data_IF_793819088629
#
_entry.id   IF_793819088629
#
_cell.length_a   1.000
_cell.length_b   1.000
_cell.length_c   1.000
_cell.angle_alpha   90.00
_cell.angle_beta   90.00
_cell.angle_gamma   90.00
#
_symmetry.space_group_name_H-M   'P 1'
#
loop_
_entity.id
_entity.type
_entity.pdbx_description
1 polymer ?
#
# COMPACT_ATOMS: atom_id res chain seq x y z
N UNK A 1 25.39 2.54 29.97
CA UNK A 1 24.42 2.31 30.53
C UNK A 1 22.85 1.93 29.55
N UNK A 2 23.28 2.25 28.43
CA UNK A 2 22.07 1.71 27.46
C UNK A 2 22.30 0.32 26.93
N UNK A 3 23.79 -0.27 26.98
CA UNK A 3 23.65 -1.70 26.53
C UNK A 3 23.20 -2.62 27.98
N UNK A 4 23.29 -2.38 29.18
CA UNK A 4 22.71 -3.29 30.38
C UNK A 4 21.06 -3.32 30.09
N UNK A 5 20.34 -2.21 29.83
CA UNK A 5 19.09 -2.63 29.44
C UNK A 5 18.27 -3.17 28.47
N UNK A 6 19.09 -3.04 27.11
CA UNK A 6 18.92 -3.92 26.00
C UNK A 6 19.55 -5.57 26.10
N UNK A 7 20.33 -5.89 27.28
CA UNK A 7 21.00 -7.45 27.76
C UNK A 7 19.20 -8.32 28.91
N UNK A 8 18.61 -7.36 29.90
CA UNK A 8 17.85 -7.45 30.27
C UNK A 8 16.34 -7.51 29.85
N UNK A 9 16.49 -7.17 28.53
CA UNK A 9 15.14 -6.95 27.72
C UNK A 9 15.03 -8.57 26.89
N UNK A 10 16.59 -8.68 26.45
CA UNK A 10 16.45 -10.03 25.98
C UNK A 10 16.88 -11.50 26.06
N UNK A 11 16.76 -11.47 27.71
CA UNK A 11 16.80 -12.08 28.73
C UNK A 11 15.45 -12.80 28.99
N UNK A 12 14.52 -11.51 29.01
CA UNK A 12 13.15 -11.94 29.83
C UNK A 12 12.43 -12.55 28.34
N UNK A 13 12.33 -12.25 26.79
CA UNK A 13 11.86 -12.64 25.77
C UNK A 13 12.36 -14.09 25.79
N UNK A 14 13.81 -14.44 26.16
CA UNK A 14 14.33 -16.43 25.92
C UNK A 14 13.84 -17.12 27.13
N UNK A 15 13.32 -16.02 27.98
CA UNK A 15 12.30 -16.88 29.15
C UNK A 15 11.02 -17.52 28.35
N UNK A 16 10.49 -16.32 28.00
CA UNK A 16 9.16 -16.75 27.38
C UNK A 16 9.09 -17.89 26.21
N UNK A 17 10.22 -17.70 25.12
CA UNK A 17 10.14 -19.24 24.43
C UNK A 17 10.56 -20.15 24.62
N UNK A 18 11.01 -20.95 26.08
CA UNK A 18 11.28 -21.61 26.99
C UNK A 18 9.79 -22.38 26.93
N UNK A 19 8.34 -21.78 27.32
CA UNK A 19 7.41 -22.28 28.03
C UNK A 19 6.33 -23.01 27.08
N UNK A 20 6.43 -22.45 25.79
CA UNK A 20 5.28 -23.13 24.69
C UNK A 20 5.88 -23.92 23.10
N UNK A 21 6.87 -25.00 24.03
CA UNK A 21 7.27 -26.30 22.72
C UNK A 21 6.87 -27.26 23.18
N UNK A 22 5.31 -26.86 22.60
CA UNK A 22 4.71 -28.90 22.07
C UNK A 22 4.19 -28.69 20.96
N UNK A 23 4.00 -28.70 19.41
CA UNK A 23 3.81 -29.62 18.95
C UNK A 23 4.36 -29.20 17.37
N UNK A 24 4.57 -30.33 16.36
CA UNK A 24 5.17 -29.98 15.30
C UNK A 24 4.08 -29.78 14.26
N UNK A 25 4.56 -28.52 13.12
CA UNK A 25 3.43 -28.24 12.26
C UNK A 25 4.39 -28.18 10.73
N UNK A 26 3.49 -28.87 10.01
CA UNK A 26 3.79 -29.69 8.82
C UNK A 26 3.81 -28.21 7.83
N UNK A 27 4.42 -28.18 6.06
CA UNK A 27 4.70 -27.24 5.17
C UNK A 27 4.03 -26.87 4.47
N UNK A 28 2.49 -26.50 5.17
CA UNK A 28 1.61 -25.76 4.34
C UNK A 28 1.38 -24.35 4.81
N UNK A 29 1.78 -24.00 5.64
CA UNK A 29 1.59 -22.75 6.68
C UNK A 29 2.00 -21.00 6.55
N UNK A 30 2.40 -21.23 5.30
CA UNK A 30 3.69 -20.09 5.29
C UNK A 30 2.25 -18.61 4.71
N UNK A 31 0.81 -19.35 4.03
CA UNK A 31 0.27 -18.17 4.54
C UNK A 31 -0.86 -18.13 5.90
N UNK A 32 -0.87 -18.68 6.30
CA UNK A 32 -1.56 -18.91 8.38
C UNK A 32 -1.02 -18.56 9.08
N UNK A 33 0.42 -17.59 8.46
CA UNK A 33 0.56 -17.36 10.45
C UNK A 33 0.74 -15.85 10.52
N UNK A 34 0.31 -15.15 9.51
CA UNK A 34 0.00 -13.49 9.49
C UNK A 34 -1.57 -13.86 10.14
N UNK A 35 -2.40 -14.80 10.42
CA UNK A 35 -3.69 -14.92 10.03
C UNK A 35 -4.56 -14.89 11.45
N UNK A 36 -3.44 -15.42 12.36
CA UNK A 36 -3.90 -15.88 13.32
C UNK A 36 -3.98 -15.40 14.74
N UNK A 37 -3.36 -13.73 14.90
CA UNK A 37 -3.51 -13.41 16.05
C UNK A 37 -4.34 -11.82 15.52
N UNK A 38 -4.69 -11.52 14.50
CA UNK A 38 -5.39 -9.99 14.31
C UNK A 38 -6.86 -10.30 14.25
N UNK A 39 -7.86 -9.73 15.42
CA UNK A 39 -8.83 -9.39 15.75
C UNK A 39 -9.67 -9.02 14.14
N UNK A 40 -10.63 -10.27 13.91
CA UNK A 40 -11.32 -9.34 12.38
C UNK A 40 -12.13 -8.19 12.85
N UNK A 41 -11.37 -6.86 11.83
CA UNK A 41 -12.03 -5.55 11.96
C UNK A 41 -13.19 -5.43 10.70
N UNK A 42 -14.35 -5.82 11.25
CA UNK A 42 -15.52 -4.91 10.30
C UNK A 42 -16.22 -3.54 10.01
N UNK A 43 -16.13 -2.97 9.30
CA UNK A 43 -16.14 -1.63 8.79
C UNK A 43 -17.69 -1.56 7.84
N UNK A 44 -18.24 -0.69 8.48
CA UNK A 44 -19.71 -0.40 7.68
C UNK A 44 -19.74 0.37 6.51
N UNK A 45 -19.96 0.55 5.61
CA UNK A 45 -20.11 1.33 4.40
C UNK A 45 -21.79 1.87 4.17
N UNK A 46 -22.33 2.88 4.68
CA UNK A 46 -23.42 3.32 5.00
C UNK A 46 -23.79 4.48 4.19
N UNK A 47 -25.06 5.16 3.81
CA UNK A 47 -25.14 6.30 3.11
C UNK A 47 -26.35 6.20 2.17
N UNK A 48 -26.77 7.24 1.51
CA UNK A 48 -27.79 6.44 0.49
C UNK A 48 -27.14 5.83 -1.08
N UNK A 49 -28.48 5.67 -1.92
CA UNK A 49 -27.69 5.27 -3.20
C UNK A 49 -27.10 6.50 -3.98
N UNK A 50 -26.64 5.85 -4.49
CA UNK A 50 -25.37 7.22 -5.88
C UNK A 50 -24.65 7.70 -4.76
N UNK A 51 -24.44 7.74 -3.46
CA UNK A 51 -23.09 8.57 -2.83
C UNK A 51 -21.93 7.80 -2.81
N UNK A 52 -21.49 7.14 -3.98
CA UNK A 52 -19.97 6.59 -4.02
C UNK A 52 -19.69 5.89 -2.96
N UNK A 53 -20.10 5.29 -1.97
CA UNK A 53 -19.71 3.98 -1.21
C UNK A 53 -19.38 2.75 -1.80
N UNK A 54 -19.74 1.91 -2.80
CA UNK A 54 -18.60 1.35 -3.73
C UNK A 54 -17.48 1.58 -3.64
N UNK A 55 -17.29 2.70 -4.75
CA UNK A 55 -16.16 3.50 -4.65
C UNK A 55 -15.37 3.99 -3.71
N UNK A 56 -15.87 4.19 -2.68
CA UNK A 56 -15.19 4.41 -1.46
C UNK A 56 -14.64 3.30 -0.75
N UNK A 57 -15.37 1.98 -1.27
CA UNK A 57 -14.97 0.57 -0.53
C UNK A 57 -13.42 0.43 -1.44
N UNK A 58 -13.57 -0.09 -2.98
CA UNK A 58 -12.63 0.20 -3.79
C UNK A 58 -11.40 0.72 -3.26
N UNK A 59 -11.21 2.12 -3.23
CA UNK A 59 -10.19 3.42 -2.97
C UNK A 59 -9.80 3.40 -1.80
N UNK A 60 -10.40 2.76 -0.66
CA UNK A 60 -9.86 2.32 0.62
C UNK A 60 -9.07 0.64 0.65
N UNK A 61 -9.62 0.22 -0.30
CA UNK A 61 -8.94 -1.42 -0.51
C UNK A 61 -8.05 -1.25 -1.56
N UNK A 62 -7.79 0.04 -1.77
CA UNK A 62 -6.41 -0.22 -2.58
C UNK A 62 -6.70 -0.38 -4.36
N UNK A 63 -7.76 -1.15 -4.65
CA UNK A 63 -8.29 -1.09 -6.02
C UNK A 63 -8.91 -0.80 -6.74
N UNK A 64 -9.33 -0.71 -8.19
CA UNK A 64 -9.90 -0.31 -9.03
C UNK A 64 -11.12 -0.59 -9.37
N UNK A 65 -12.15 0.26 -9.45
CA UNK A 65 -14.02 -0.12 -10.27
C UNK A 65 -13.86 -1.07 -10.46
N UNK A 66 -12.98 -1.55 -11.63
CA UNK A 66 -13.13 -2.33 -12.77
C UNK A 66 -11.89 -3.55 -12.20
N UNK A 67 -11.84 -3.98 -11.12
CA UNK A 67 -10.63 -4.86 -11.05
C UNK A 67 -11.39 -6.09 -10.28
N UNK A 68 -11.00 -7.63 -10.50
CA UNK A 68 -11.95 -8.77 -10.04
C UNK A 68 -11.53 -8.32 -8.45
N UNK A 69 -13.22 -8.83 -7.97
CA UNK A 69 -13.60 -8.41 -6.75
C UNK A 69 -13.45 -7.30 -6.11
N UNK A 70 -13.67 -6.28 -7.03
CA UNK A 70 -14.41 -4.66 -6.98
C UNK A 70 -16.06 -4.83 -6.31
N UNK A 71 -16.20 -4.11 -5.28
CA UNK A 71 -17.58 -3.76 -5.15
C UNK A 71 -18.19 -2.60 -6.47
N UNK A 72 -19.24 -3.27 -7.17
CA UNK A 72 -19.70 -2.91 -8.13
C UNK A 72 -20.39 -1.62 -7.90
N UNK A 73 -19.65 -0.45 -8.82
CA UNK A 73 -19.96 1.25 -9.12
C UNK A 73 -20.94 1.55 -10.24
N UNK A 74 -22.31 0.78 -9.96
CA UNK A 74 -23.34 1.35 -11.34
C UNK A 74 -24.11 2.19 -10.71
N UNK A 75 -24.86 2.88 -11.01
CA UNK A 75 -25.62 3.94 -11.13
C UNK A 75 -26.79 3.75 -11.08
N UNK A 76 -27.27 2.75 -10.57
CA UNK A 76 -28.47 1.69 -10.08
C UNK A 76 -28.02 1.03 -8.72
N UNK A 77 -29.02 0.86 -7.88
CA UNK A 77 -28.74 0.37 -6.38
C UNK A 77 -28.57 -1.01 -6.66
N UNK A 78 -26.72 -1.65 -6.93
CA UNK A 78 -26.24 -2.59 -6.89
C UNK A 78 -26.30 -3.81 -5.87
N UNK A 79 -26.68 -2.95 -4.89
CA UNK A 79 -25.95 -3.90 -3.45
C UNK A 79 -27.83 -4.32 -2.74
N UNK A 80 -28.48 -5.24 -2.83
CA UNK A 80 -29.39 -5.85 -2.25
C UNK A 80 -29.29 -6.33 -0.85
N UNK A 81 -28.13 -6.88 -0.41
CA UNK A 81 -27.99 -7.09 0.88
C UNK A 81 -26.47 -6.36 1.48
N UNK A 82 -26.10 -6.29 2.44
CA UNK A 82 -24.89 -5.42 2.95
C UNK A 82 -23.60 -6.92 2.85
N UNK A 83 -23.10 -6.36 1.40
CA UNK A 83 -21.82 -7.32 1.12
C UNK A 83 -20.42 -7.12 1.10
N UNK A 84 -19.89 -8.32 2.27
CA UNK A 84 -18.39 -8.31 2.93
C UNK A 84 -17.12 -8.29 1.24
N UNK A 85 -16.61 -7.21 1.83
CA UNK A 85 -15.27 -7.04 0.84
C UNK A 85 -14.16 -7.24 1.65
N UNK A 86 -13.45 -8.53 1.86
CA UNK A 86 -12.10 -8.52 2.43
C UNK A 86 -10.97 -7.62 1.45
N UNK A 87 -10.31 -7.33 2.29
CA UNK A 87 -9.37 -6.28 1.66
C UNK A 87 -8.04 -7.94 1.12
N UNK A 88 -7.69 -6.91 -0.01
CA UNK A 88 -7.16 -8.50 -0.85
C UNK A 88 -5.94 -9.14 -0.16
N UNK A 89 -5.10 -7.87 0.64
CA UNK A 89 -4.03 -8.54 1.40
C UNK A 89 -3.76 -8.67 2.97
N UNK A 90 -5.32 -8.18 3.53
CA UNK A 90 -5.26 -8.41 4.82
C UNK A 90 -6.71 -8.65 5.08
N UNK A 91 -7.34 -9.81 4.78
CA UNK A 91 -8.39 -10.65 5.01
C UNK A 91 -9.28 -10.16 6.48
N UNK A 92 -8.45 -10.23 6.82
CA UNK A 92 -8.82 -10.09 8.83
C UNK A 92 -9.46 -8.31 8.67
N UNK A 93 -9.20 -7.44 7.59
CA UNK A 93 -9.66 -6.35 7.36
C UNK A 93 -11.05 -6.35 6.22
N UNK A 94 -12.38 -6.23 6.72
CA UNK A 94 -13.62 -6.34 5.82
C UNK A 94 -14.21 -5.07 5.82
N UNK A 95 -14.58 -4.83 4.86
CA UNK A 95 -15.67 -3.33 3.99
C UNK A 95 -16.86 -4.06 4.08
N UNK A 96 -17.85 -3.48 4.64
CA UNK A 96 -19.24 -3.99 3.87
C UNK A 96 -19.42 -2.64 3.07
N UNK A 97 -19.97 -2.90 1.95
CA UNK A 97 -21.11 -2.32 1.54
C UNK A 97 -22.05 -2.68 1.73
N UNK A 98 -22.88 -1.14 2.38
CA UNK A 98 -24.50 -1.89 2.83
C UNK A 98 -25.52 -0.65 1.43
N UNK A 99 -26.60 -1.48 1.73
CA UNK A 99 -27.64 -0.93 0.87
C UNK A 99 -27.93 0.45 0.80
N UNK A 100 -28.16 0.95 -0.04
CA UNK A 100 -27.94 2.46 -0.03
C UNK A 100 -29.48 2.53 0.87
N UNK A 101 -29.96 3.89 1.97
CA UNK A 101 -31.09 4.19 2.67
C UNK A 101 -32.04 5.13 1.77
N UNK A 102 -33.15 4.65 1.76
CA UNK A 102 -34.02 6.19 1.68
C UNK A 102 -34.80 5.30 -0.11
N UNK A 103 -34.29 4.67 -0.20
CA UNK A 103 -34.72 3.66 -1.64
C UNK A 103 -36.24 2.93 -1.36
N UNK A 104 -36.71 2.59 -2.35
CA UNK A 104 -38.17 1.79 -2.40
C UNK A 104 -37.94 0.47 -1.81
N UNK A 105 -36.69 -0.38 -2.29
CA UNK A 105 -36.41 -1.67 -1.36
C UNK A 105 -35.91 -1.34 -0.23
N UNK A 106 -35.09 -0.36 0.29
CA UNK A 106 -34.79 0.05 1.48
C UNK A 106 -35.59 1.51 2.34
N UNK A 107 -36.39 1.89 2.82
CA UNK A 107 -36.99 2.37 3.19
C UNK A 107 -36.19 2.54 4.56
N UNK A 108 -36.36 4.18 4.67
CA UNK A 108 -35.60 4.54 6.14
C UNK A 108 -36.11 4.34 7.56
N UNK A 109 -37.52 3.86 7.02
CA UNK A 109 -38.44 3.55 8.79
C UNK A 109 -37.94 1.96 9.04
N UNK A 110 -37.43 1.40 7.57
CA UNK A 110 -37.13 -0.13 7.50
C UNK A 110 -35.80 -0.75 7.71
N UNK A 111 -35.21 0.11 7.35
CA UNK A 111 -33.50 0.43 7.35
C UNK A 111 -32.74 -0.59 8.60
N UNK A 112 -33.16 0.02 9.40
CA UNK A 112 -32.77 -0.26 10.99
C UNK A 112 -32.82 -1.58 10.97
N UNK A 113 -34.04 -2.36 10.60
CA UNK A 113 -34.15 -3.23 11.16
C UNK A 113 -34.28 -4.77 9.89
N UNK A 114 -33.87 -4.14 8.92
CA UNK A 114 -33.01 -4.75 7.82
C UNK A 114 -31.53 -5.31 7.97
N UNK A 115 -31.08 -4.09 8.69
CA UNK A 115 -29.43 -4.19 8.60
C UNK A 115 -29.35 -4.87 9.93
N UNK A 116 -28.26 -5.56 10.32
CA UNK A 116 -27.41 -6.24 11.37
C UNK A 116 -26.63 -5.33 12.14
N UNK A 117 -26.96 -3.53 12.11
CA UNK A 117 -25.93 -3.37 13.12
C UNK A 117 -24.99 -3.33 14.06
N UNK A 118 -25.02 -3.95 14.59
CA UNK A 118 -24.30 -5.01 15.92
C UNK A 118 -23.65 -6.09 15.41
N UNK A 119 -23.18 -6.67 14.35
CA UNK A 119 -21.87 -7.00 13.89
C UNK A 119 -20.63 -5.90 13.08
N UNK A 120 -21.00 -4.91 13.34
CA UNK A 120 -19.84 -3.58 12.58
C UNK A 120 -19.20 -3.55 14.33
N UNK A 121 -17.23 -2.96 13.54
CA UNK A 121 -16.86 -2.50 14.74
C UNK A 121 -17.18 -0.96 14.69
N UNK A 122 -17.18 0.10 13.43
CA UNK A 122 -18.05 0.94 13.43
C UNK A 122 -18.35 1.39 12.04
N UNK A 123 -18.98 2.38 11.89
CA UNK A 123 -19.73 3.17 10.91
C UNK A 123 -18.84 3.97 9.94
N UNK A 124 -18.97 4.22 8.82
CA UNK A 124 -18.74 5.39 7.99
C UNK A 124 -19.92 5.70 7.12
N UNK A 125 -20.58 6.88 7.30
CA UNK A 125 -21.77 7.23 6.71
C UNK A 125 -21.35 8.19 5.64
N UNK A 126 -21.36 7.64 4.08
CA UNK A 126 -21.05 7.87 2.94
C UNK A 126 -22.01 9.04 2.39
N UNK A 127 -22.00 10.88 2.32
CA UNK A 127 -22.99 11.61 1.92
C UNK A 127 -21.92 12.06 0.42
N UNK A 128 -23.13 12.23 -0.41
CA UNK A 128 -22.15 13.02 -1.80
C UNK A 128 -23.42 14.67 -2.02
N UNK A 129 -23.30 15.48 -2.66
CA UNK A 129 -23.45 16.57 -3.26
C UNK A 129 -24.35 17.41 -2.49
N UNK A 130 -25.54 17.15 -1.16
CA UNK A 130 -26.05 17.89 0.26
C UNK A 130 -26.18 16.90 1.26
N UNK A 131 -26.01 17.44 2.19
CA UNK A 131 -26.56 17.16 3.85
C UNK A 131 -28.13 16.40 4.02
N UNK A 132 -28.42 15.35 4.20
CA UNK A 132 -29.65 15.08 3.80
C UNK A 132 -30.21 14.08 5.13
N UNK A 133 -31.73 14.05 5.46
CA UNK A 133 -32.13 13.50 6.03
C UNK A 133 -31.87 12.24 6.66
N UNK A 134 -31.82 11.31 5.57
CA UNK A 134 -31.14 10.19 6.20
C UNK A 134 -29.74 10.47 6.45
N UNK A 135 -29.09 11.23 6.52
CA UNK A 135 -27.54 11.06 7.00
C UNK A 135 -28.17 11.53 7.99
N UNK A 136 -28.59 12.40 8.78
CA UNK A 136 -29.32 12.43 10.20
C UNK A 136 -29.24 10.97 10.89
N UNK A 137 -30.69 10.62 10.00
CA UNK A 137 -31.35 9.23 10.66
C UNK A 137 -30.28 7.93 11.01
N UNK A 138 -29.63 7.93 10.18
CA UNK A 138 -28.13 7.08 10.01
C UNK A 138 -27.09 7.61 11.20
N UNK A 139 -26.94 8.44 11.53
CA UNK A 139 -25.99 8.97 12.36
C UNK A 139 -26.49 8.62 13.86
N UNK A 140 -27.67 9.45 13.74
CA UNK A 140 -28.77 9.21 15.63
C UNK A 140 -29.40 7.70 15.54
N UNK A 141 -29.48 7.02 14.67
CA UNK A 141 -29.16 5.49 15.30
C UNK A 141 -28.19 4.93 16.01
N UNK A 142 -26.89 5.07 14.72
CA UNK A 142 -25.57 4.82 15.47
C UNK A 142 -25.17 4.95 16.67
N UNK A 143 -25.64 6.29 16.92
CA UNK A 143 -25.05 7.37 17.91
C UNK A 143 -25.64 6.11 19.37
N UNK A 144 -27.37 6.08 18.93
CA UNK A 144 -28.28 4.84 19.91
C UNK A 144 -27.44 3.80 20.67
N UNK A 145 -26.92 3.00 19.47
CA UNK A 145 -26.14 2.16 19.74
C UNK A 145 -25.27 2.11 20.16
N UNK A 146 -24.38 3.06 20.63
CA UNK A 146 -23.37 3.53 21.63
C UNK A 146 -21.98 3.33 20.78
N UNK A 147 -21.83 3.09 18.89
CA UNK A 147 -20.98 3.07 18.31
C UNK A 147 -20.70 4.06 17.53
N UNK A 148 -19.11 4.05 17.05
CA UNK A 148 -18.50 4.87 16.52
C UNK A 148 -19.15 5.26 14.93
N UNK A 149 -18.93 6.93 14.36
CA UNK A 149 -19.35 6.62 13.67
C UNK A 149 -18.54 7.87 12.48
N UNK A 150 -17.99 7.56 11.45
CA UNK A 150 -17.37 9.19 10.89
C UNK A 150 -18.16 9.36 9.41
N UNK A 151 -18.19 10.29 9.28
CA UNK A 151 -18.95 11.29 8.11
C UNK A 151 -18.09 11.68 7.51
N UNK A 152 -18.52 11.13 6.16
CA UNK A 152 -17.74 11.46 5.10
C UNK A 152 -18.40 11.80 3.96
N UNK A 153 -18.04 13.08 3.71
CA UNK A 153 -18.29 13.57 2.19
C UNK A 153 -17.07 13.65 1.22
N UNK A 154 -18.51 12.69 0.50
CA UNK A 154 -17.64 12.32 -1.05
C UNK A 154 -17.78 13.18 -1.87
N UNK A 155 -16.91 12.47 -3.38
CA UNK A 155 -17.17 13.69 -4.35
C UNK A 155 -16.70 15.31 -4.06
N UNK A 156 -15.80 15.37 -3.38
CA UNK A 156 -15.65 17.24 -3.45
C UNK A 156 -14.69 17.56 -4.47
N UNK A 157 -13.98 16.63 -5.12
CA UNK A 157 -13.73 16.65 -6.26
C UNK A 157 -14.57 17.42 -7.34
N UNK A 158 -16.04 16.86 -7.85
CA UNK A 158 -16.83 17.48 -7.96
C UNK A 158 -17.80 18.42 -7.74
N UNK A 159 -17.61 18.54 -6.24
CA UNK A 159 -18.26 19.88 -5.79
C UNK A 159 -17.28 21.06 -6.35
N UNK A 160 -16.05 20.92 -5.97
CA UNK A 160 -15.33 21.89 -6.57
C UNK A 160 -15.34 22.56 -8.25
N UNK A 161 -15.30 21.20 -8.89
CA UNK A 161 -15.35 21.76 -10.29
C UNK A 161 -17.00 22.34 -10.32
N UNK A 162 -17.82 22.50 -10.00
CA UNK A 162 -19.10 22.75 -9.84
C UNK A 162 -19.37 24.29 -9.51
N UNK A 163 -18.53 24.75 -8.55
CA UNK A 163 -17.90 26.17 -7.94
C UNK A 163 -17.44 26.78 -8.67
N UNK A 164 -16.18 26.51 -9.27
CA UNK A 164 -14.92 26.62 -9.98
C UNK A 164 -15.27 27.52 -11.49
N UNK A 165 -16.67 26.08 -12.23
CA UNK A 165 -17.32 27.12 -13.25
C UNK A 165 -18.72 28.03 -13.04
N UNK A 166 -19.56 27.88 -11.72
CA UNK A 166 -20.15 28.74 -11.59
C UNK A 166 -19.86 30.21 -10.61
N UNK A 167 -18.94 30.22 -10.53
CA UNK A 167 -18.11 31.55 -9.80
C UNK A 167 -17.10 32.20 -10.64
N UNK A 168 -17.21 33.63 -10.04
CA UNK A 168 -16.22 34.21 -11.04
C UNK A 168 -14.95 34.62 -10.15
N UNK A 169 -15.08 34.77 -8.78
CA UNK A 169 -13.82 34.87 -8.06
C UNK A 169 -14.14 32.95 -7.24
N UNK A 170 -13.17 32.17 -7.56
CA UNK A 170 -13.36 30.80 -7.22
C UNK A 170 -12.11 30.95 -6.01
N UNK A 171 -13.02 30.38 -4.63
CA UNK A 171 -11.71 29.99 -4.16
C UNK A 171 -12.14 28.70 -3.16
N UNK A 172 -11.31 27.29 -3.13
CA UNK A 172 -11.56 26.22 -2.90
C UNK A 172 -11.15 26.04 -1.33
N UNK A 173 -10.76 27.10 -0.94
CA UNK A 173 -10.64 26.65 0.77
C UNK A 173 -11.36 27.10 1.48
N UNK A 174 -12.50 28.07 1.21
CA UNK A 174 -13.42 28.77 1.63
C UNK A 174 -14.71 27.58 1.18
N UNK A 175 -14.75 27.63 0.12
CA UNK A 175 -15.37 26.12 -0.48
C UNK A 175 -15.81 24.80 0.52
N UNK A 176 -14.52 24.46 0.83
CA UNK A 176 -14.45 23.13 1.40
C UNK A 176 -14.55 23.29 2.56
N UNK A 177 -14.47 24.56 3.16
CA UNK A 177 -14.67 25.24 4.88
C UNK A 177 -16.08 25.56 4.71
N UNK A 178 -16.98 26.20 3.86
CA UNK A 178 -18.07 26.55 3.90
C UNK A 178 -19.01 24.52 3.86
N UNK A 179 -18.68 23.49 2.98
CA UNK A 179 -19.28 22.41 3.12
C UNK A 179 -19.19 21.69 4.62
N UNK A 180 -17.75 22.09 4.53
CA UNK A 180 -17.37 21.04 6.26
C UNK A 180 -18.50 21.57 7.29
N UNK A 181 -18.36 22.74 7.33
CA UNK A 181 -19.69 23.96 8.16
C UNK A 181 -20.78 23.32 8.41
N UNK A 182 -21.49 23.43 6.66
CA UNK A 182 -22.39 22.45 6.83
C UNK A 182 -23.00 21.55 7.07
N UNK A 183 -22.16 20.43 6.95
CA UNK A 183 -22.20 19.26 7.46
C UNK A 183 -21.93 19.07 8.97
N UNK A 184 -21.01 19.38 9.48
CA UNK A 184 -20.70 19.94 11.15
C UNK A 184 -21.93 19.99 11.66
N UNK A 185 -22.55 21.60 11.07
CA UNK A 185 -24.15 22.13 11.80
C UNK A 185 -25.17 21.26 11.50
N UNK A 186 -25.51 20.48 10.67
CA UNK A 186 -26.39 19.97 9.94
C UNK A 186 -26.19 18.55 11.20
N UNK A 187 -25.24 18.27 11.64
CA UNK A 187 -25.35 16.86 12.65
C UNK A 187 -25.50 17.32 13.97
N UNK A 188 -25.00 18.56 14.11
CA UNK A 188 -24.70 19.16 15.62
C UNK A 188 -26.56 19.77 16.12
N UNK A 189 -26.82 20.13 15.44
CA UNK A 189 -28.16 20.87 15.27
C UNK A 189 -29.08 19.78 15.41
N UNK A 190 -28.83 18.02 15.46
CA UNK A 190 -29.80 17.15 15.76
C UNK A 190 -29.01 16.47 16.48
N UNK A 191 -28.44 16.69 17.62
CA UNK A 191 -27.99 16.58 18.75
C UNK A 191 -26.75 15.73 18.54
N UNK A 192 -25.72 15.70 17.85
CA UNK A 192 -25.05 14.54 17.33
C UNK A 192 -23.61 15.75 18.25
N UNK A 193 -22.72 15.51 19.47
CA UNK A 193 -21.78 16.11 19.89
C UNK A 193 -20.72 15.70 19.16
N UNK A 194 -19.92 16.85 18.53
CA UNK A 194 -18.08 16.86 18.24
C UNK A 194 -18.42 15.83 16.87
N UNK A 195 -19.42 15.88 15.53
CA UNK A 195 -19.20 15.19 14.83
C UNK A 195 -17.98 14.94 13.48
N UNK A 196 -17.24 14.06 13.56
CA UNK A 196 -16.42 13.58 13.01
C UNK A 196 -16.47 13.89 11.24
N UNK A 197 -16.28 14.61 10.34
CA UNK A 197 -16.66 15.37 9.26
C UNK A 197 -15.24 15.00 8.22
N UNK A 198 -15.56 14.53 7.43
CA UNK A 198 -14.71 14.49 6.39
C UNK A 198 -14.53 14.51 5.03
N UNK A 199 -14.19 15.70 4.17
CA UNK A 199 -14.27 15.61 3.04
C UNK A 199 -13.11 15.04 1.69
N UNK A 200 -13.55 13.94 1.21
CA UNK A 200 -12.72 12.96 0.14
C UNK A 200 -13.07 13.21 -1.20
N UNK A 201 -11.91 12.41 -1.81
CA UNK A 201 -12.42 12.22 -3.21
C UNK A 201 -11.75 10.65 -3.33
N UNK A 202 -12.56 9.83 -3.49
CA UNK A 202 -12.39 8.44 -3.90
C UNK A 202 -11.47 7.94 -5.31
N UNK A 203 -10.90 9.24 -5.65
CA UNK A 203 -10.10 9.28 -6.95
C UNK A 203 -8.62 9.75 -6.58
N UNK A 204 -8.96 11.13 -5.52
CA UNK A 204 -7.57 11.50 -5.59
C UNK A 204 -7.39 11.87 -3.42
N UNK A 205 -6.95 10.72 -3.26
CA UNK A 205 -6.77 9.62 -2.20
C UNK A 205 -5.45 10.71 -1.21
N UNK A 206 -4.62 11.03 -1.96
CA UNK A 206 -3.93 12.25 -1.45
C UNK A 206 -3.49 13.30 -1.12
N UNK A 207 -5.16 13.78 -1.74
CA UNK A 207 -5.81 14.91 -1.25
C UNK A 207 -7.21 14.97 -0.35
N UNK A 208 -7.35 16.28 0.03
CA UNK A 208 -8.46 16.62 1.10
C UNK A 208 -7.90 16.21 2.63
N UNK A 209 -8.98 15.29 2.96
CA UNK A 209 -9.25 14.83 4.54
C UNK A 209 -8.73 13.00 4.58
N UNK A 210 -8.62 12.60 3.25
CA UNK A 210 -8.37 11.26 3.40
C UNK A 210 -7.63 10.65 4.10
N UNK A 211 -6.42 11.38 4.09
CA UNK A 211 -5.06 11.29 5.02
C UNK A 211 -5.51 11.44 6.96
N UNK A 212 -6.67 12.78 6.55
CA UNK A 212 -6.99 13.19 7.96
C UNK A 212 -8.01 11.84 8.69
N UNK A 213 -8.60 10.79 7.45
CA UNK A 213 -9.93 10.06 8.31
C UNK A 213 -9.09 8.64 8.73
N UNK A 214 -7.95 8.42 7.88
CA UNK A 214 -7.06 7.54 8.86
C UNK A 214 -6.71 7.79 9.81
N UNK A 215 -5.80 8.74 10.14
CA UNK A 215 -5.36 9.42 11.63
C UNK A 215 -6.33 9.37 12.63
N UNK A 216 -7.50 9.33 12.03
CA UNK A 216 -8.47 9.47 13.32
C UNK A 216 -9.09 8.21 13.38
N UNK A 217 -9.36 7.24 12.53
CA UNK A 217 -9.30 5.85 12.34
C UNK A 217 -8.54 5.13 14.01
N UNK A 218 -6.91 5.41 12.99
CA UNK A 218 -6.22 4.87 14.13
C UNK A 218 -6.03 5.41 15.01
N UNK A 219 -6.38 6.80 15.43
CA UNK A 219 -6.52 6.95 16.85
C UNK A 219 -7.48 6.41 17.58
N UNK A 220 -8.90 6.31 17.21
CA UNK A 220 -9.91 6.51 17.53
C UNK A 220 -9.73 4.40 18.04
N UNK A 221 -9.80 3.61 16.96
CA UNK A 221 -9.56 2.13 17.45
C UNK A 221 -8.82 1.36 18.41
N UNK A 222 -9.05 0.59 19.23
CA UNK A 222 -8.61 -0.01 19.72
C UNK A 222 -6.82 -0.68 19.37
N UNK A 223 -6.28 -0.83 19.83
CA UNK A 223 -4.89 -0.96 19.92
C UNK A 223 -4.65 -2.15 18.93
N UNK A 224 -5.34 -3.27 19.31
CA UNK A 224 -5.41 -4.74 18.64
C UNK A 224 -5.79 -4.57 17.10
N UNK A 225 -7.03 -3.19 16.81
CA UNK A 225 -7.26 -3.22 15.56
C UNK A 225 -6.72 -2.06 14.37
N UNK A 226 -6.03 -1.49 15.67
CA UNK A 226 -4.93 -0.05 14.65
C UNK A 226 -4.17 -0.88 13.84
N UNK A 227 -3.22 -2.02 14.09
CA UNK A 227 -2.59 -2.70 13.29
C UNK A 227 -3.02 -3.09 11.91
N UNK A 228 -4.15 -4.12 12.44
CA UNK A 228 -4.95 -4.90 11.03
C UNK A 228 -5.52 -3.12 10.23
N UNK A 229 -5.61 -2.52 10.42
CA UNK A 229 -6.04 -1.00 9.89
C UNK A 229 -4.97 -0.51 9.22
N UNK A 230 -3.86 -0.51 9.87
CA UNK A 230 -2.68 0.39 9.48
C UNK A 230 -2.17 -0.30 8.09
N UNK A 231 -1.96 -1.63 8.07
CA UNK A 231 -1.25 -2.87 7.12
C UNK A 231 -3.04 -2.12 5.96
N UNK A 232 -3.73 -2.65 6.04
CA UNK A 232 -5.21 -2.61 5.27
C UNK A 232 -4.95 -0.90 4.10
N UNK A 233 -4.66 0.17 5.25
CA UNK A 233 -4.42 1.02 4.76
C UNK A 233 -3.82 1.83 3.48
N UNK A 234 -4.22 2.54 2.02
CA UNK A 234 -3.55 2.69 0.89
C UNK A 234 -2.13 3.38 1.43
N UNK A 235 -1.36 3.39 0.88
CA UNK A 235 0.18 3.96 0.64
C UNK A 235 -0.30 5.92 0.33
N UNK A 236 -1.19 6.57 1.11
CA UNK A 236 -1.12 7.92 0.32
C UNK A 236 -0.30 9.06 0.83
N UNK A 237 0.49 8.87 1.70
CA UNK A 237 1.21 9.64 2.18
C UNK A 237 3.04 9.01 2.83
N UNK A 238 3.70 10.13 3.23
CA UNK A 238 4.94 9.76 3.35
C UNK A 238 4.84 9.05 5.29
N UNK A 239 3.95 9.55 5.90
CA UNK A 239 3.62 9.20 7.45
C UNK A 239 3.14 7.76 7.71
N UNK A 240 2.15 7.52 6.63
CA UNK A 240 1.80 6.04 6.35
C UNK A 240 2.86 4.78 6.03
N UNK A 241 3.37 5.52 4.84
CA UNK A 241 4.63 4.61 4.74
C UNK A 241 5.65 4.41 5.79
N UNK A 242 5.70 5.21 6.38
CA UNK A 242 6.94 5.02 7.65
C UNK A 242 6.28 4.45 8.42
N UNK A 243 5.08 4.42 9.17
CA UNK A 243 4.63 3.68 10.17
C UNK A 243 4.50 2.29 9.71
N UNK A 244 3.70 1.95 8.33
CA UNK A 244 3.62 0.71 7.58
C UNK A 244 5.05 -0.09 7.83
N UNK A 245 6.11 0.98 7.17
CA UNK A 245 7.75 0.37 7.11
C UNK A 245 7.85 -0.52 8.82
N UNK A 246 7.71 0.62 9.50
CA UNK A 246 7.79 0.08 11.59
C UNK A 246 7.02 -0.74 11.43
N UNK A 247 6.21 -0.70 11.16
CA UNK A 247 4.87 -2.19 11.66
C UNK A 247 5.75 -3.29 10.87
N UNK A 248 6.13 -3.24 9.35
CA UNK A 248 6.32 -4.34 8.73
C UNK A 248 8.18 -4.81 9.30
N UNK A 249 9.02 -3.87 9.85
CA UNK A 249 9.81 -4.07 10.54
C UNK A 249 9.50 -4.99 11.71
N UNK A 250 9.08 -4.57 12.93
CA UNK A 250 8.37 -5.42 13.64
C UNK A 250 8.15 -7.22 13.93
N UNK A 251 7.26 -6.80 12.68
CA UNK A 251 6.84 -8.53 12.14
C UNK A 251 7.95 -9.04 11.45
N UNK A 252 8.71 -8.34 10.81
CA UNK A 252 9.96 -9.13 10.20
C UNK A 252 10.80 -9.89 11.28
N UNK A 253 11.37 -9.09 12.26
CA UNK A 253 11.96 -9.32 13.50
C UNK A 253 11.36 -10.33 14.37
N UNK A 254 10.19 -10.54 14.07
CA UNK A 254 9.19 -11.59 14.76
C UNK A 254 9.13 -12.77 13.96
N UNK A 255 9.42 -12.88 12.77
CA UNK A 255 9.20 -13.84 11.31
C UNK A 255 10.63 -14.08 10.51
N UNK A 256 11.67 -14.18 11.62
CA UNK A 256 12.62 -14.01 11.26
C UNK A 256 12.92 -16.09 11.94
N UNK A 257 11.97 -16.38 12.21
CA UNK A 257 11.99 -18.27 12.74
C UNK A 257 11.56 -18.93 11.29
N UNK A 258 11.54 -18.49 9.88
CA UNK A 258 11.92 -19.70 8.62
C UNK A 258 12.89 -19.23 7.57
N UNK A 259 13.59 -18.09 7.69
CA UNK A 259 14.30 -18.37 6.15
C UNK A 259 15.58 -18.10 6.47
N UNK A 260 16.41 -19.05 6.37
CA UNK A 260 18.08 -18.19 5.56
C UNK A 260 19.07 -19.26 6.42
N UNK A 261 19.02 -19.76 7.96
CA UNK A 261 20.03 -19.74 9.49
C UNK A 261 19.78 -21.04 9.94
N UNK A 262 19.01 -22.02 9.12
CA UNK A 262 18.30 -23.17 10.13
C UNK A 262 19.67 -23.98 10.58
N UNK A 263 19.87 -24.14 10.02
CA UNK A 263 21.67 -24.77 10.42
C UNK A 263 22.27 -24.14 11.90
N UNK A 264 22.33 -23.05 11.80
CA UNK A 264 23.19 -21.86 12.89
C UNK A 264 21.55 -22.12 14.29
N UNK A 265 20.52 -22.30 13.94
CA UNK A 265 19.48 -22.41 14.50
C UNK A 265 19.64 -23.56 15.01
N UNK A 266 19.72 -24.39 14.33
CA UNK A 266 19.79 -26.43 15.04
C UNK A 266 21.16 -25.87 16.07
N UNK A 267 22.07 -25.29 15.93
CA UNK A 267 23.10 -25.47 16.56
C UNK A 267 22.99 -24.63 17.81
N UNK A 268 22.40 -23.52 17.97
CA UNK A 268 21.98 -22.69 18.99
C UNK A 268 21.14 -24.02 19.87
N UNK A 269 20.02 -24.24 19.49
CA UNK A 269 19.14 -25.53 20.20
C UNK A 269 20.07 -26.40 20.61
N UNK A 270 21.31 -27.12 20.08
CA UNK A 270 22.15 -27.86 20.67
C UNK A 270 22.93 -28.01 21.46
N UNK A 271 23.34 -26.27 21.46
CA UNK A 271 23.71 -25.82 22.18
C UNK A 271 23.57 -25.36 23.65
N UNK A 272 21.92 -25.04 23.47
CA UNK A 272 20.59 -24.90 24.54
C UNK A 272 20.36 -26.18 25.16
N UNK A 273 20.03 -27.15 24.80
CA UNK A 273 19.81 -28.39 25.10
C UNK A 273 20.94 -29.31 26.30
N UNK A 274 22.48 -29.06 25.32
CA UNK A 274 23.79 -29.42 25.82
C UNK A 274 23.87 -28.78 27.40
N UNK A 275 23.32 -27.17 27.92
CA UNK A 275 23.65 -26.25 28.47
C UNK A 275 24.28 -25.56 28.72
N UNK A 276 24.89 -25.41 27.19
CA UNK A 276 26.41 -24.59 27.24
C UNK A 276 25.89 -23.38 26.59
N UNK A 277 25.84 -22.49 27.87
CA UNK A 277 25.11 -21.33 27.76
C UNK A 277 26.16 -20.51 26.85
N UNK A 278 27.76 -20.32 27.05
CA UNK A 278 28.77 -19.69 26.24
C UNK A 278 28.38 -19.73 24.42
N UNK A 279 28.38 -21.20 24.40
CA UNK A 279 28.68 -21.73 23.00
C UNK A 279 27.13 -21.07 22.64
N UNK A 280 26.06 -21.17 22.92
CA UNK A 280 24.81 -20.24 22.39
C UNK A 280 24.65 -18.97 22.58
N UNK A 281 25.09 -18.31 23.32
CA UNK A 281 25.58 -16.95 23.10
C UNK A 281 27.13 -16.71 21.19
N UNK A 282 27.86 -17.37 21.78
CA UNK A 282 28.31 -17.10 20.70
C UNK A 282 28.22 -17.49 19.34
N UNK A 283 26.89 -18.16 19.44
CA UNK A 283 26.23 -18.44 18.32
C UNK A 283 25.30 -18.12 18.01
N UNK A 284 24.26 -17.03 18.47
CA UNK A 284 23.56 -15.97 18.67
C UNK A 284 24.32 -14.73 17.86
N UNK A 285 25.64 -14.69 18.72
CA UNK A 285 26.27 -13.50 17.73
C UNK A 285 26.50 -13.81 16.44
N UNK A 286 27.16 -14.66 16.42
CA UNK A 286 27.31 -15.00 14.74
C UNK A 286 25.80 -14.92 13.62
N UNK A 287 25.24 -15.85 14.29
CA UNK A 287 23.78 -15.58 13.59
C UNK A 287 23.54 -14.08 13.08
N UNK A 288 23.52 -13.01 14.35
CA UNK A 288 22.88 -11.49 14.57
C UNK A 288 23.86 -10.70 13.55
N UNK A 289 25.30 -11.17 13.69
CA UNK A 289 26.58 -10.42 12.29
C UNK A 289 26.35 -10.40 11.58
N UNK A 290 25.63 -11.95 10.56
CA UNK A 290 25.78 -12.40 9.21
C UNK A 290 24.27 -11.38 8.79
N UNK A 291 23.43 -11.80 9.89
CA UNK A 291 22.37 -10.96 9.04
C UNK A 291 22.20 -9.32 8.89
N UNK A 292 22.92 -9.00 9.71
CA UNK A 292 23.04 -7.50 10.12
C UNK A 292 24.55 -7.18 9.04
N UNK A 293 25.54 -7.80 8.53
CA UNK A 293 26.59 -7.37 7.59
C UNK A 293 26.36 -8.62 6.32
N UNK A 294 25.06 -8.94 5.63
CA UNK A 294 24.56 -9.54 4.36
C UNK A 294 24.78 -8.42 3.28
N UNK A 295 25.26 -7.97 2.37
CA UNK A 295 25.22 -7.11 1.68
C UNK A 295 24.28 -7.28 0.54
N UNK A 296 23.46 -6.18 0.22
CA UNK A 296 22.64 -6.59 -1.01
C UNK A 296 22.87 -5.78 -1.92
N UNK A 297 22.55 -6.63 -3.28
CA UNK A 297 23.43 -5.68 -4.51
C UNK A 297 22.30 -5.99 -5.57
N UNK A 298 21.46 -4.84 -5.25
CA UNK A 298 20.85 -4.90 -6.69
C UNK A 298 20.81 -4.11 -8.09
N UNK A 299 20.84 -4.52 -8.76
CA UNK A 299 20.87 -3.76 -10.16
C UNK A 299 19.77 -3.44 -10.89
N UNK A 300 20.04 -1.71 -11.66
CA UNK A 300 19.20 -1.17 -12.04
C UNK A 300 19.40 -1.27 -13.50
N UNK A 301 18.65 -1.74 -14.46
CA UNK A 301 19.08 -1.65 -15.76
C UNK A 301 18.16 -1.42 -16.81
N UNK A 302 18.22 -1.25 -18.14
CA UNK A 302 17.17 -0.80 -19.32
C UNK A 302 17.68 -0.14 -19.90
N UNK A 303 17.17 0.94 -20.98
CA UNK A 303 17.35 1.65 -22.15
C UNK A 303 17.88 2.87 -21.71
N UNK A 304 18.97 3.47 -22.65
CA UNK A 304 19.72 4.57 -22.66
C UNK A 304 18.18 5.38 -22.65
N UNK A 305 18.26 6.85 -21.27
CA UNK A 305 17.28 7.81 -21.09
C UNK A 305 15.85 7.05 -20.75
N UNK A 306 15.62 5.70 -20.13
CA UNK A 306 14.60 5.14 -19.36
C UNK A 306 14.27 5.79 -18.03
N UNK A 307 15.36 6.64 -17.78
CA UNK A 307 15.23 7.11 -16.26
C UNK A 307 15.76 6.32 -14.83
N UNK A 308 16.60 5.40 -15.36
CA UNK A 308 17.28 4.43 -14.19
C UNK A 308 18.24 5.32 -13.39
N UNK A 309 18.87 6.19 -13.27
CA UNK A 309 19.36 7.23 -12.49
C UNK A 309 18.29 8.08 -11.66
N UNK A 310 17.27 8.34 -12.33
CA UNK A 310 15.97 9.00 -11.26
C UNK A 310 15.64 7.96 -10.68
N UNK A 311 15.17 7.08 -10.92
CA UNK A 311 14.84 6.21 -10.06
C UNK A 311 15.78 5.74 -9.00
N UNK A 312 16.88 5.72 -9.27
CA UNK A 312 17.76 5.09 -8.02
C UNK A 312 17.68 6.18 -6.99
N UNK A 313 17.62 7.46 -6.96
CA UNK A 313 17.33 9.01 -6.49
C UNK A 313 16.32 8.49 -5.49
N UNK A 314 15.31 8.36 -6.34
CA UNK A 314 13.44 8.43 -5.84
C UNK A 314 13.82 7.03 -4.51
N UNK A 315 14.25 5.71 -5.29
CA UNK A 315 14.29 5.24 -4.08
C UNK A 315 15.29 5.53 -2.97
N UNK A 316 16.22 5.88 -2.79
CA UNK A 316 17.18 6.03 -2.26
C UNK A 316 16.73 7.43 -1.10
N UNK A 317 15.20 8.49 -1.45
CA UNK A 317 14.85 9.43 -1.03
C UNK A 317 15.14 10.29 -1.76
N UNK A 318 15.98 10.55 -2.37
CA UNK A 318 16.96 11.84 -2.35
C UNK A 318 16.87 12.77 -3.67
N UNK A 319 16.81 14.01 -3.52
CA UNK A 319 16.65 14.93 -4.64
C UNK A 319 17.51 15.01 -6.13
N UNK A 320 17.03 14.80 -7.26
CA UNK A 320 18.47 14.72 -7.93
C UNK A 320 19.68 15.90 -8.09
N UNK A 321 19.14 16.90 -7.33
CA UNK A 321 20.46 17.59 -6.93
C UNK A 321 21.46 17.67 -5.40
N UNK A 322 20.96 16.96 -4.59
CA UNK A 322 21.73 16.09 -3.52
C UNK A 322 23.06 15.62 -4.18
N UNK A 323 23.69 15.88 -3.01
CA UNK A 323 25.11 15.68 -3.03
C UNK A 323 25.14 13.84 -3.07
N UNK A 324 25.71 13.37 -4.21
CA UNK A 324 25.79 12.13 -4.07
C UNK A 324 24.53 11.04 -4.71
N UNK A 325 23.90 11.83 -4.99
CA UNK A 325 22.51 12.08 -6.35
C UNK A 325 23.25 11.38 -7.96
N UNK A 326 22.80 9.91 -7.98
CA UNK A 326 23.20 9.57 -9.60
C UNK A 326 22.57 10.50 -10.17
N UNK A 327 24.19 10.72 -11.19
CA UNK A 327 23.60 11.86 -12.21
C UNK A 327 22.53 11.32 -13.11
N UNK A 328 21.62 12.70 -13.29
CA UNK A 328 20.52 12.24 -14.71
C UNK A 328 20.95 13.19 -15.72
N UNK A 329 20.61 12.93 -16.85
CA UNK A 329 20.86 13.76 -18.06
C UNK A 329 20.36 12.68 -19.63
N UNK A 330 20.58 13.42 -20.29
CA UNK A 330 19.63 13.18 -22.04
C UNK A 330 20.90 12.05 -23.06
N UNK A 331 21.93 12.32 -22.38
CA UNK A 331 22.82 11.88 -22.88
C UNK A 331 23.52 10.33 -22.36
N UNK A 332 23.96 9.14 -22.75
CA UNK A 332 24.82 8.24 -21.94
C UNK A 332 25.50 8.86 -20.74
N UNK A 333 25.14 8.35 -19.67
CA UNK A 333 26.31 8.79 -18.07
C UNK A 333 26.77 7.94 -18.23
N UNK A 334 26.46 6.97 -18.08
CA UNK A 334 26.68 5.92 -17.12
C UNK A 334 27.66 4.70 -18.63
N UNK A 335 28.72 4.63 -18.26
CA UNK A 335 29.75 3.53 -18.88
C UNK A 335 30.32 2.29 -18.39
N UNK A 336 29.93 2.60 -16.73
CA UNK A 336 30.50 1.51 -16.04
C UNK A 336 29.29 1.47 -15.15
N UNK A 337 29.24 0.45 -13.99
CA UNK A 337 28.31 0.00 -13.12
C UNK A 337 28.89 0.89 -12.43
N UNK A 338 28.13 1.23 -11.45
CA UNK A 338 28.38 2.57 -11.04
C UNK A 338 27.41 2.43 -9.71
N UNK A 339 28.26 2.06 -8.24
CA UNK A 339 27.20 1.55 -6.80
C UNK A 339 26.82 2.83 -6.57
N UNK A 340 25.92 2.56 -5.37
CA UNK A 340 24.81 4.02 -4.99
C UNK A 340 24.49 3.38 -3.54
N UNK A 341 24.94 3.71 -2.74
CA UNK A 341 24.63 2.74 -1.60
C UNK A 341 23.36 3.27 -0.76
N UNK A 342 22.82 3.04 -0.41
CA UNK A 342 21.21 3.61 0.39
C UNK A 342 21.66 4.30 1.42
N UNK A 343 21.42 5.36 2.24
CA UNK A 343 21.70 6.22 3.29
C UNK A 343 21.38 5.81 4.18
N UNK A 344 20.39 5.12 4.03
CA UNK A 344 19.74 4.16 5.94
C UNK A 344 19.96 2.98 5.97
N UNK A 345 20.20 1.75 4.93
CA UNK A 345 20.42 0.56 4.53
C UNK A 345 21.89 0.28 4.48
N UNK A 346 23.10 1.02 5.41
CA UNK A 346 24.08 0.59 4.38
C UNK A 346 24.71 -0.66 3.68
N UNK A 347 24.09 -1.62 3.84
CA UNK A 347 24.07 -3.09 3.29
C UNK A 347 23.60 -3.05 1.89
N UNK A 348 22.94 -2.44 1.82
CA UNK A 348 22.16 -2.06 0.47
C UNK A 348 22.92 -1.21 -0.86
N UNK A 349 22.89 -1.50 -1.83
CA UNK A 349 23.62 -1.15 -2.83
C UNK A 349 22.83 -1.05 -3.88
N UNK A 350 22.24 0.05 -4.68
CA UNK A 350 21.80 0.15 -6.02
C UNK A 350 22.68 0.65 -7.13
N UNK A 351 22.87 -0.52 -8.18
CA UNK A 351 23.53 -0.67 -8.84
C UNK A 351 23.31 0.61 -10.40
N UNK A 352 23.76 1.18 -10.80
CA UNK A 352 23.45 1.54 -12.03
C UNK A 352 23.98 1.10 -12.95
N UNK A 353 23.26 0.53 -14.29
CA UNK A 353 23.71 -0.43 -14.87
C UNK A 353 23.93 0.79 -16.23
N UNK A 354 24.86 0.72 -17.21
CA UNK A 354 24.81 0.88 -18.68
C UNK A 354 23.65 0.69 -19.47
N UNK A 355 22.97 1.44 -20.07
CA UNK A 355 22.30 1.20 -21.31
C UNK A 355 22.11 -0.39 -22.07
N UNK A 356 20.98 -0.92 -21.85
CA UNK A 356 21.05 -1.94 -23.11
C UNK A 356 21.02 -1.70 -24.43
N UNK A 357 21.56 -2.24 -25.48
CA UNK A 357 21.33 -1.95 -26.69
C UNK A 357 21.92 -1.11 -27.36
N UNK A 358 23.10 -0.35 -26.77
CA UNK A 358 23.73 0.79 -27.29
C UNK A 358 25.11 -0.14 -28.01
N UNK A 359 25.70 0.56 -29.23
CA UNK A 359 27.02 0.16 -29.32
C UNK A 359 28.19 -0.24 -28.51
N UNK A 360 28.11 0.28 -27.57
CA UNK A 360 29.37 -0.28 -26.17
C UNK A 360 28.50 -1.77 -25.78
N UNK A 361 27.10 -1.49 -25.34
CA UNK A 361 25.82 -2.47 -24.63
C UNK A 361 25.26 -3.46 -25.85
N UNK A 362 25.86 -4.14 -26.66
CA UNK A 362 24.92 -5.04 -27.19
C UNK A 362 24.02 -6.32 -26.43
N UNK A 363 22.79 -6.28 -26.43
CA UNK A 363 21.99 -6.94 -25.83
C UNK A 363 22.40 -8.27 -25.74
N UNK A 364 23.15 -8.98 -26.45
CA UNK A 364 23.56 -10.35 -26.83
C UNK A 364 24.64 -10.59 -25.64
N UNK A 365 25.25 -9.82 -25.30
CA UNK A 365 26.67 -9.69 -24.76
C UNK A 365 26.54 -8.63 -23.31
N UNK A 366 25.35 -8.12 -23.22
CA UNK A 366 25.21 -7.14 -22.48
C UNK A 366 25.17 -7.98 -20.77
N UNK A 367 25.05 -8.56 -20.17
CA UNK A 367 24.87 -9.52 -18.83
C UNK A 367 26.36 -9.49 -18.60
N UNK A 368 27.23 -9.88 -19.70
CA UNK A 368 28.67 -10.49 -19.67
C UNK A 368 29.61 -9.66 -19.42
N UNK A 369 29.24 -8.46 -20.39
CA UNK A 369 29.86 -6.99 -20.30
C UNK A 369 29.76 -6.48 -18.77
N UNK A 370 28.30 -6.28 -17.93
CA UNK A 370 27.97 -5.63 -16.42
C UNK A 370 28.47 -6.56 -15.97
N UNK A 371 29.03 -7.82 -16.07
CA UNK A 371 29.35 -8.69 -14.76
C UNK A 371 28.38 -8.79 -13.47
N UNK A 372 27.08 -9.80 -14.67
CA UNK A 372 26.02 -9.99 -13.74
C UNK A 372 26.12 -11.00 -12.47
N UNK A 373 27.07 -11.67 -12.36
CA UNK A 373 26.90 -12.25 -10.85
C UNK A 373 27.05 -11.76 -9.94
N UNK A 374 27.54 -10.39 -10.05
CA UNK A 374 28.07 -9.57 -8.73
C UNK A 374 26.51 -9.33 -7.95
N UNK A 375 25.32 -9.41 -8.81
CA UNK A 375 23.65 -8.95 -8.15
C UNK A 375 22.83 -9.65 -7.90
N UNK A 376 21.94 -9.51 -6.86
CA UNK A 376 21.03 -10.64 -6.30
C UNK A 376 19.83 -10.95 -7.00
N UNK A 377 19.30 -9.36 -7.53
CA UNK A 377 18.02 -9.43 -8.52
C UNK A 377 18.22 -8.46 -9.41
N UNK A 378 17.20 -8.00 -10.34
CA UNK A 378 17.30 -7.09 -11.49
C UNK A 378 16.10 -6.15 -11.00
N UNK A 379 16.04 -5.20 -11.39
CA UNK A 379 15.30 -3.87 -11.56
C UNK A 379 15.30 -3.54 -12.85
N UNK A 380 14.32 -3.92 -14.04
CA UNK A 380 14.26 -2.85 -15.02
C UNK A 380 13.58 -2.05 -15.50
N UNK A 381 14.13 -0.68 -16.04
CA UNK A 381 13.06 0.02 -16.08
C UNK A 381 12.93 0.80 -17.78
N UNK A 382 11.46 1.08 -17.74
CA UNK A 382 11.45 1.00 -19.48
C UNK A 382 10.64 2.40 -19.32
N UNK A 383 10.68 3.04 -20.84
CA UNK A 383 10.08 4.15 -20.60
C UNK A 383 8.54 4.51 -21.47
N UNK A 384 8.62 3.26 -21.73
CA UNK A 384 7.42 3.52 -22.50
C UNK A 384 6.53 1.51 -23.18
N UNK A 385 7.25 1.22 -24.33
CA UNK A 385 6.65 -0.33 -24.78
C UNK A 385 7.19 -1.40 -24.78
N UNK A 386 7.31 -2.63 -24.45
CA UNK A 386 8.14 -3.84 -24.30
C UNK A 386 8.94 -3.48 -25.38
N UNK A 387 9.92 -3.69 -25.46
CA UNK A 387 11.22 -3.98 -26.43
C UNK A 387 11.83 -5.27 -26.73
N UNK A 388 12.49 -5.73 -27.84
CA UNK A 388 13.39 -6.45 -28.28
C UNK A 388 14.47 -6.64 -26.91
N UNK A 389 14.74 -5.52 -26.52
CA UNK A 389 16.07 -5.42 -26.10
C UNK A 389 15.71 -6.13 -24.38
N UNK A 390 14.81 -5.67 -24.06
CA UNK A 390 13.88 -6.22 -22.72
C UNK A 390 13.37 -7.69 -22.62
N UNK A 391 12.99 -7.91 -23.84
CA UNK A 391 13.28 -9.88 -23.97
C UNK A 391 13.92 -10.09 -23.84
N UNK A 392 15.19 -10.14 -24.26
CA UNK A 392 16.56 -10.79 -24.19
C UNK A 392 16.87 -10.62 -23.13
N UNK A 393 16.75 -9.67 -22.81
CA UNK A 393 17.52 -9.37 -21.40
C UNK A 393 16.59 -10.09 -20.12
N UNK A 394 15.74 -10.11 -20.08
CA UNK A 394 14.72 -11.64 -19.01
C UNK A 394 14.92 -12.57 -19.24
N UNK A 395 15.10 -13.18 -20.73
CA UNK A 395 15.37 -14.22 -20.94
C UNK A 395 16.44 -14.73 -20.57
N UNK A 396 17.71 -13.82 -20.57
CA UNK A 396 18.57 -14.26 -19.91
C UNK A 396 18.91 -14.16 -18.17
N UNK A 397 18.57 -13.30 -17.66
CA UNK A 397 18.29 -13.66 -16.42
C UNK A 397 17.36 -14.44 -15.88
N UNK A 398 16.77 -15.34 -16.93
CA UNK A 398 15.96 -16.26 -16.22
C UNK A 398 16.39 -17.42 -16.13
N UNK A 399 17.62 -17.48 -17.33
CA UNK A 399 18.40 -18.97 -17.21
C UNK A 399 19.34 -18.64 -16.21
N UNK A 400 19.53 -18.16 -15.74
CA UNK A 400 20.58 -17.78 -14.86
C UNK A 400 20.04 -17.62 -13.29
N UNK A 401 18.64 -17.92 -13.23
CA UNK A 401 18.15 -18.46 -12.17
C UNK A 401 17.84 -17.36 -11.15
N UNK A 402 18.47 -15.98 -11.23
CA UNK A 402 18.35 -15.13 -10.86
C UNK A 402 16.31 -14.27 -11.15
N UNK A 403 16.42 -12.85 -9.82
CA UNK A 403 15.07 -12.75 -9.91
C UNK A 403 14.60 -11.15 -10.42
N UNK A 404 13.78 -11.10 -11.51
CA UNK A 404 13.77 -9.74 -12.21
C UNK A 404 12.31 -9.05 -11.57
N UNK A 405 12.14 -7.45 -11.57
CA UNK A 405 11.20 -7.26 -11.63
C UNK A 405 11.10 -6.07 -13.09
N UNK A 406 10.15 -5.65 -13.40
CA UNK A 406 10.12 -4.91 -14.39
C UNK A 406 8.87 -3.37 -13.96
N UNK A 407 9.57 -1.82 -14.19
CA UNK A 407 9.01 -0.89 -13.97
C UNK A 407 8.84 -0.02 -15.46
N UNK A 408 7.72 0.56 -15.70
CA UNK A 408 7.23 1.23 -16.20
C UNK A 408 7.59 2.97 -15.95
N UNK A 409 8.63 3.41 -16.49
CA UNK A 409 9.14 5.05 -16.06
C UNK A 409 8.32 6.16 -17.04
N UNK A 410 7.92 7.09 -16.87
CA UNK A 410 7.71 8.30 -17.54
C UNK A 410 5.80 8.01 -17.90
N UNK A 411 5.60 7.40 -16.75
CA UNK A 411 3.53 7.12 -17.52
C UNK A 411 2.53 8.25 -17.51
N UNK A 412 3.72 9.47 -16.91
CA UNK A 412 2.80 10.55 -16.80
C UNK A 412 2.95 11.39 -17.87
N UNK A 413 4.24 10.86 -19.06
CA UNK A 413 4.33 11.76 -20.82
C UNK A 413 3.29 10.76 -21.17
N UNK A 414 2.88 9.47 -21.17
CA UNK A 414 1.82 8.79 -21.89
C UNK A 414 -0.03 8.91 -21.30
N UNK A 415 0.13 9.77 -20.31
CA UNK A 415 -1.03 10.07 -19.78
C UNK A 415 -1.38 11.58 -20.15
N UNK A 416 -0.48 12.16 -20.50
CA UNK A 416 -0.64 13.48 -20.89
C UNK A 416 -1.02 13.83 -22.89
N UNK A 417 -0.10 12.63 -23.17
CA UNK A 417 -0.24 12.18 -24.76
C UNK A 417 -1.82 11.95 -25.31
N UNK A 418 -2.57 10.90 -23.66
CA UNK A 418 -3.82 10.20 -24.04
C UNK A 418 -4.56 11.39 -23.82
N UNK A 419 -4.59 12.53 -22.86
CA UNK A 419 -5.02 13.87 -22.65
C UNK A 419 -5.70 14.38 -23.62
N UNK A 420 -5.20 14.33 -24.88
CA UNK A 420 -5.25 15.17 -26.30
C UNK A 420 -6.59 14.62 -26.76
N UNK A 421 -6.83 13.38 -26.55
CA UNK A 421 -7.68 12.66 -26.70
C UNK A 421 -9.66 12.59 -26.65
N UNK A 422 -10.79 12.98 -27.55
CA UNK A 422 -11.80 13.62 -26.78
C UNK A 422 -12.49 12.63 -25.67
N UNK A 423 -12.22 11.18 -26.06
CA UNK A 423 -12.80 10.37 -24.89
C UNK A 423 -11.40 9.72 -23.61
N UNK A 424 -11.01 11.16 -23.64
CA UNK A 424 -9.82 10.34 -22.71
C UNK A 424 -10.36 9.71 -21.06
N UNK A 425 -9.47 8.65 -20.62
CA UNK A 425 -9.70 8.48 -19.40
C UNK A 425 -8.24 7.93 -19.00
N UNK A 426 -7.47 8.70 -17.39
CA UNK A 426 -6.50 8.40 -17.26
C UNK A 426 -6.78 6.51 -16.62
N UNK A 427 -7.47 6.03 -16.16
CA UNK A 427 -7.79 4.87 -15.82
C UNK A 427 -7.87 4.05 -16.78
N UNK A 428 -8.75 4.06 -17.87
CA UNK A 428 -8.47 2.96 -19.49
C UNK A 428 -6.73 3.12 -19.63
N UNK A 429 -6.94 4.46 -20.10
CA UNK A 429 -5.38 4.40 -20.16
C UNK A 429 -4.07 3.92 -19.56
N UNK A 430 -4.13 3.67 -17.88
CA UNK A 430 -3.28 3.19 -17.17
C UNK A 430 -3.60 1.56 -17.20
N UNK A 431 -5.18 0.84 -17.37
CA UNK A 431 -5.26 -0.16 -17.65
C UNK A 431 -4.71 -0.84 -18.59
N UNK A 432 -4.99 -0.19 -20.04
CA UNK A 432 -3.82 -0.36 -21.10
C UNK A 432 -2.51 -0.32 -20.80
N UNK A 433 -1.78 0.33 -20.22
CA UNK A 433 -0.38 0.12 -20.26
C UNK A 433 -0.26 -1.00 -19.55
N UNK A 434 -1.17 -1.24 -18.26
CA UNK A 434 -0.94 -2.66 -17.50
C UNK A 434 -0.81 -3.50 -18.63
N UNK A 435 -2.34 -3.54 -19.21
CA UNK A 435 -2.22 -5.00 -20.26
C UNK A 435 -1.06 -5.50 -21.20
N UNK A 436 -0.75 -3.90 -21.69
CA UNK A 436 0.19 -4.01 -22.75
C UNK A 436 1.75 -4.51 -22.55
N UNK A 437 1.90 -4.65 -20.74
CA UNK A 437 2.59 -4.98 -20.22
C UNK A 437 2.58 -6.51 -19.99
N UNK A 438 1.35 -6.70 -19.89
CA UNK A 438 1.35 -8.53 -19.52
C UNK A 438 1.10 -9.21 -20.39
N UNK A 439 0.52 -8.57 -21.25
CA UNK A 439 0.63 -9.03 -23.19
C UNK A 439 1.75 -9.80 -23.87
N UNK A 440 3.09 -9.05 -23.14
CA UNK A 440 4.08 -9.88 -23.43
C UNK A 440 4.76 -11.04 -23.11
N UNK A 441 3.72 -12.07 -23.86
CA UNK A 441 4.53 -13.64 -23.32
C UNK A 441 5.43 -14.25 -21.92
N UNK A 442 5.38 -13.39 -21.07
CA UNK A 442 5.72 -13.96 -20.08
C UNK A 442 4.81 -13.54 -18.59
N UNK A 443 4.72 -14.37 -17.50
CA UNK A 443 4.47 -14.46 -16.28
C UNK A 443 4.82 -12.74 -15.68
N UNK A 444 4.71 -11.52 -15.24
CA UNK A 444 5.64 -10.61 -14.92
C UNK A 444 4.93 -9.64 -13.77
N UNK A 445 5.68 -9.93 -12.57
CA UNK A 445 5.16 -9.16 -11.38
C UNK A 445 5.47 -7.56 -11.66
N UNK A 446 4.76 -6.65 -11.48
CA UNK A 446 5.09 -5.56 -11.63
C UNK A 446 4.94 -4.61 -10.58
N UNK A 447 5.91 -3.68 -10.87
CA UNK A 447 5.85 -2.33 -9.92
C UNK A 447 5.86 -1.28 -10.41
N UNK A 448 4.20 -0.50 -10.33
CA UNK A 448 3.99 0.87 -10.82
C UNK A 448 3.99 1.78 -9.54
N UNK A 449 5.04 2.48 -9.33
CA UNK A 449 5.20 3.58 -8.28
C UNK A 449 4.22 4.72 -8.84
N UNK A 450 3.29 4.82 -7.60
CA UNK A 450 2.58 5.88 -7.47
C UNK A 450 2.98 7.26 -7.72
#
# INVERSE_FOLDING_TARGET
MAVQSECDSVTKEVKEVLQHHDKPLNVGMVKESADQHTIPLKIAITGESGSGKSTFVNAFRGINDDDEGAAPTDCVETTEKGTPYPHPEYPSVTLWDLPGIGTTKFPADEYMKLIEFEKFDFFIIISDTRFRENDVKLAQEIQKMEKKFYFVRSKIDNDLRSEERSQREFNAENTISQIRENCVQGLATQGIESPRVFLVSSFQLHQYDFSLLYETLERELPELKRKALLLATPSINLEIITKKKQAFQLLWTNADNQFGNRVIKEEIKEALLKNDKPLAIAKIEEFLNKEKNTPLNIAITGETGAGKSTFINAFRGMDNRDEGAAPTGVTETTLENTPYPHPMYPNVTLWDLPGIGTTKFPADKYLELVGFEKFDFFIIISDTRFRENDVKLTQEIQKMKKRFYFVRSKIDNDVRAAERKKDFSKEKTLTKMRENCVQGEYPMKYFIPE
#
